data_IF_024945316331
#
_entry.id   IF_024945316331
#
_cell.length_a   1.000
_cell.length_b   1.000
_cell.length_c   1.000
_cell.angle_alpha   90.00
_cell.angle_beta   90.00
_cell.angle_gamma   90.00
#
_symmetry.space_group_name_H-M   'P 1'
#
loop_
_entity.id
_entity.type
_entity.pdbx_description
1 polymer ?
#
# COMPACT_ATOMS: atom_id res chain seq x y z
N UNK A 1 -48.76 47.62 25.02
CA UNK A 1 -48.41 48.89 25.84
C UNK A 1 -47.16 49.57 26.35
N UNK A 2 -46.48 49.87 25.89
CA UNK A 2 -45.18 50.64 26.63
C UNK A 2 -44.57 51.06 27.83
N UNK A 3 -43.78 50.68 28.53
CA UNK A 3 -42.57 50.87 29.38
C UNK A 3 -41.40 50.41 29.66
N UNK A 4 -40.34 51.45 29.06
CA UNK A 4 -39.18 51.51 29.19
C UNK A 4 -39.18 52.22 30.63
N UNK A 5 -38.13 51.81 31.93
CA UNK A 5 -37.70 52.25 32.88
C UNK A 5 -35.67 51.76 32.84
N UNK A 6 -34.97 52.83 32.42
CA UNK A 6 -33.36 52.54 32.71
C UNK A 6 -32.89 53.13 33.86
N UNK A 7 -32.60 52.64 34.70
CA UNK A 7 -31.45 53.11 35.67
C UNK A 7 -30.38 52.34 35.94
N UNK A 8 -29.31 52.72 36.10
CA UNK A 8 -28.11 52.79 36.96
C UNK A 8 -27.14 51.29 36.86
N UNK A 9 -26.24 51.66 36.29
CA UNK A 9 -24.64 50.91 36.58
C UNK A 9 -24.18 51.33 37.92
N UNK A 10 -23.98 50.00 38.72
CA UNK A 10 -22.83 50.06 39.56
C UNK A 10 -21.43 49.36 39.52
N UNK A 11 -20.46 50.02 38.93
CA UNK A 11 -19.34 48.85 38.71
C UNK A 11 -18.70 48.78 40.39
N UNK A 12 -18.91 47.51 40.80
CA UNK A 12 -18.35 47.33 41.81
C UNK A 12 -17.51 45.72 40.86
N UNK A 13 -16.23 46.56 41.18
CA UNK A 13 -15.11 44.94 40.76
C UNK A 13 -15.58 43.74 41.44
N UNK A 14 -15.30 42.54 41.18
CA UNK A 14 -15.08 41.28 41.35
C UNK A 14 -14.12 40.64 40.47
N UNK A 15 -13.16 40.70 40.57
CA UNK A 15 -12.07 39.74 39.98
C UNK A 15 -12.43 38.86 39.35
N UNK A 16 -12.26 38.81 38.24
CA UNK A 16 -11.85 37.89 36.87
C UNK A 16 -11.09 36.97 37.66
N UNK A 17 -11.82 35.80 38.05
CA UNK A 17 -10.72 34.44 38.36
C UNK A 17 -11.58 33.68 37.54
N UNK A 18 -11.79 33.77 35.86
CA UNK A 18 -12.08 32.62 35.20
C UNK A 18 -11.05 31.90 35.94
N UNK A 19 -11.71 30.47 36.62
CA UNK A 19 -10.66 29.40 36.30
C UNK A 19 -10.68 28.56 34.98
N UNK A 20 -9.57 29.06 33.89
CA UNK A 20 -9.55 28.52 32.65
C UNK A 20 -8.92 26.87 33.04
N UNK A 21 -10.05 25.88 33.48
CA UNK A 21 -9.68 24.57 33.29
C UNK A 21 -9.43 24.35 31.63
N UNK A 22 -8.00 24.04 32.55
CA UNK A 22 -6.88 23.43 31.78
C UNK A 22 -7.49 21.65 31.68
N UNK A 23 -9.25 21.71 30.66
CA UNK A 23 -9.36 20.30 30.34
C UNK A 23 -8.01 19.99 29.14
N UNK A 24 -7.33 19.04 30.25
CA UNK A 24 -6.52 18.01 29.79
C UNK A 24 -7.39 17.47 28.88
N UNK A 25 -6.95 18.03 27.05
CA UNK A 25 -7.82 17.50 25.72
C UNK A 25 -6.92 16.81 25.42
N UNK A 26 -7.59 15.23 25.94
CA UNK A 26 -7.20 14.04 25.50
C UNK A 26 -7.20 13.36 23.93
N UNK A 27 -6.02 14.12 23.31
CA UNK A 27 -5.30 13.88 22.17
C UNK A 27 -5.45 12.67 21.93
N UNK A 28 -6.59 11.47 21.13
CA UNK A 28 -6.09 10.02 21.10
C UNK A 28 -4.73 10.17 20.24
N UNK A 29 -4.47 9.47 21.03
CA UNK A 29 -2.85 8.41 20.12
C UNK A 29 -2.90 8.09 19.26
N UNK A 30 -2.50 8.85 18.15
CA UNK A 30 -2.67 9.03 16.60
C UNK A 30 -2.45 7.19 16.45
N UNK A 31 -3.08 6.25 16.28
CA UNK A 31 -2.38 4.57 15.56
C UNK A 31 -1.71 4.88 14.44
N UNK A 32 -0.63 5.50 14.30
CA UNK A 32 -0.06 5.54 12.87
C UNK A 32 1.01 4.70 12.30
N UNK A 33 1.11 3.16 13.02
CA UNK A 33 1.91 2.29 12.67
C UNK A 33 1.26 0.90 13.29
N UNK A 34 1.85 -0.24 12.62
CA UNK A 34 1.37 -1.91 13.15
C UNK A 34 1.44 -2.19 14.43
N UNK A 35 2.48 -1.42 14.96
CA UNK A 35 2.62 -1.57 16.41
C UNK A 35 2.19 -1.28 17.62
N UNK A 36 1.61 0.06 17.09
CA UNK A 36 0.15 0.43 18.23
C UNK A 36 -0.97 -0.39 17.94
N UNK A 37 -1.12 -0.78 16.92
CA UNK A 37 -2.35 -2.16 17.06
C UNK A 37 -1.88 -3.55 17.66
N UNK A 38 -0.82 -3.65 17.77
CA UNK A 38 -0.36 -5.05 18.04
C UNK A 38 -0.97 -5.41 19.22
N UNK A 39 -1.14 -6.69 19.80
CA UNK A 39 -1.67 -7.11 21.23
C UNK A 39 -1.33 -8.42 21.48
N UNK A 40 0.05 -7.77 22.22
CA UNK A 40 1.08 -9.06 22.66
C UNK A 40 0.16 -10.39 23.50
N UNK A 41 -0.69 -10.06 24.45
CA UNK A 41 -1.31 -11.40 24.82
C UNK A 41 -2.83 -12.08 23.88
N UNK A 42 -3.24 -11.68 22.78
CA UNK A 42 -3.68 -12.60 21.61
C UNK A 42 -2.33 -12.78 20.81
N UNK A 43 -1.69 -12.26 20.41
CA UNK A 43 -0.59 -13.09 19.38
C UNK A 43 -0.06 -13.86 20.39
N UNK A 44 0.81 -14.40 21.55
CA UNK A 44 1.23 -15.05 22.57
C UNK A 44 0.44 -16.22 22.77
N UNK A 45 -0.91 -16.37 22.92
CA UNK A 45 -2.17 -17.29 23.05
C UNK A 45 -1.96 -18.05 21.53
N UNK A 46 -2.18 -17.57 20.49
CA UNK A 46 -1.81 -18.10 18.68
C UNK A 46 -0.35 -18.09 19.07
N UNK A 47 0.79 -17.93 19.05
CA UNK A 47 1.99 -18.35 18.96
C UNK A 47 2.36 -19.73 20.19
N UNK A 48 2.16 -20.21 21.17
CA UNK A 48 1.91 -21.18 21.49
C UNK A 48 0.97 -22.29 20.52
N UNK A 49 -0.20 -22.05 20.25
CA UNK A 49 -1.15 -23.11 19.42
C UNK A 49 0.56 -23.47 18.27
N UNK A 50 1.00 -22.89 17.90
CA UNK A 50 2.06 -22.78 16.71
C UNK A 50 3.59 -23.13 16.88
N UNK A 51 3.71 -23.06 17.81
CA UNK A 51 5.10 -22.90 18.64
C UNK A 51 6.17 -22.14 18.00
N UNK A 52 5.63 -20.94 18.37
CA UNK A 52 6.39 -19.68 17.50
C UNK A 52 7.76 -19.26 18.64
N UNK A 53 8.63 -19.31 18.31
CA UNK A 53 9.50 -18.95 19.42
C UNK A 53 9.10 -17.29 19.81
N UNK A 54 9.59 -16.54 20.94
CA UNK A 54 9.82 -15.06 21.17
C UNK A 54 10.71 -14.38 20.35
N UNK A 55 11.92 -15.22 20.24
CA UNK A 55 13.00 -14.61 19.29
C UNK A 55 12.66 -14.56 18.01
N UNK A 56 11.64 -14.55 17.75
CA UNK A 56 10.82 -14.00 16.09
C UNK A 56 10.92 -13.03 15.82
N UNK A 57 10.28 -11.99 17.25
CA UNK A 57 10.31 -10.76 17.35
C UNK A 57 11.61 -10.32 18.18
N UNK A 58 11.63 -10.84 19.39
CA UNK A 58 12.79 -10.70 20.23
C UNK A 58 14.20 -11.10 19.44
N UNK A 59 14.93 -10.45 19.01
CA UNK A 59 16.25 -11.05 18.59
C UNK A 59 17.24 -10.88 19.20
N UNK A 60 17.51 -9.52 20.07
CA UNK A 60 18.50 -9.39 20.79
C UNK A 60 17.81 -9.13 22.37
N UNK A 61 18.47 -9.00 23.60
CA UNK A 61 18.36 -8.82 24.83
C UNK A 61 17.55 -7.67 24.98
N UNK A 62 17.80 -6.95 24.20
CA UNK A 62 17.70 -5.42 24.03
C UNK A 62 16.01 -5.42 23.76
N UNK A 63 15.45 -5.85 22.89
CA UNK A 63 14.52 -6.41 21.25
C UNK A 63 13.24 -6.59 22.57
N UNK A 64 13.16 -6.44 23.47
CA UNK A 64 11.80 -6.76 24.54
C UNK A 64 11.40 -4.63 25.08
N UNK A 65 12.30 -3.52 24.21
CA UNK A 65 11.73 -2.96 24.13
C UNK A 65 11.03 -2.42 22.71
N UNK A 66 9.86 -1.81 22.83
CA UNK A 66 9.51 -1.51 21.47
C UNK A 66 9.64 -1.09 20.51
N UNK A 67 10.60 -0.24 20.36
CA UNK A 67 11.55 0.81 19.63
C UNK A 67 12.42 -0.48 18.87
N UNK A 68 12.71 -1.63 19.48
CA UNK A 68 13.90 -2.44 19.29
C UNK A 68 13.52 -3.73 18.91
N UNK A 69 12.33 -3.98 18.85
CA UNK A 69 11.71 -5.47 18.05
C UNK A 69 11.59 -5.50 16.58
N UNK A 70 11.98 -6.74 16.31
CA UNK A 70 12.21 -7.03 14.35
C UNK A 70 10.62 -6.69 13.86
N UNK A 71 10.51 -5.29 13.37
CA UNK A 71 9.28 -5.30 12.97
C UNK A 71 8.81 -5.91 11.69
N UNK A 72 9.54 -7.19 10.74
CA UNK A 72 9.10 -7.54 9.76
C UNK A 72 8.54 -8.87 10.81
N UNK A 73 9.53 -9.42 11.59
CA UNK A 73 8.73 -11.03 12.30
C UNK A 73 7.07 -10.51 11.77
N UNK A 74 6.17 -9.71 11.75
CA UNK A 74 4.61 -9.58 11.46
C UNK A 74 4.46 -10.34 10.01
N UNK A 75 5.64 -10.03 9.22
CA UNK A 75 5.15 -10.17 7.84
C UNK A 75 5.33 -11.94 7.57
N UNK A 76 6.46 -12.94 8.35
CA UNK A 76 6.47 -14.30 8.67
C UNK A 76 5.30 -15.10 8.25
N UNK A 77 4.18 -14.39 9.31
CA UNK A 77 3.29 -15.32 9.35
C UNK A 77 2.10 -14.46 8.33
N UNK A 78 2.19 -12.83 8.61
CA UNK A 78 0.48 -12.43 8.29
C UNK A 78 1.14 -11.93 6.68
N UNK A 79 2.02 -12.18 6.00
CA UNK A 79 2.70 -11.51 4.52
C UNK A 79 3.37 -13.04 3.81
N UNK A 80 2.85 -14.03 4.27
CA UNK A 80 3.47 -15.71 3.72
C UNK A 80 2.53 -16.18 3.26
N UNK A 81 2.25 -16.94 2.07
CA UNK A 81 1.74 -18.04 1.83
C UNK A 81 2.02 -19.71 2.99
N UNK A 82 2.87 -19.57 3.31
CA UNK A 82 3.45 -20.93 4.14
C UNK A 82 2.98 -20.49 5.21
N UNK A 83 2.88 -19.68 6.04
CA UNK A 83 2.56 -19.00 7.08
C UNK A 83 2.00 -19.98 8.11
N UNK A 84 2.49 -20.64 9.16
CA UNK A 84 1.91 -21.80 10.30
C UNK A 84 0.85 -20.87 10.25
N UNK A 85 0.15 -20.37 10.62
CA UNK A 85 -1.27 -20.17 10.78
C UNK A 85 -1.89 -19.08 9.62
N UNK A 86 -2.67 -20.38 8.67
CA UNK A 86 -3.28 -19.87 7.64
C UNK A 86 -4.70 -19.15 7.46
N UNK A 87 -5.13 -19.25 9.08
CA UNK A 87 -6.17 -18.17 9.47
C UNK A 87 -5.76 -16.91 10.03
N UNK A 88 -4.70 -16.52 10.02
CA UNK A 88 -4.05 -15.22 9.89
C UNK A 88 -4.39 -14.10 8.80
N UNK A 89 -4.87 -12.95 9.17
CA UNK A 89 -5.37 -12.03 7.71
C UNK A 89 -3.89 -11.70 6.96
N UNK A 90 -3.88 -13.13 5.94
CA UNK A 90 -2.84 -12.64 4.74
C UNK A 90 -3.41 -11.84 3.51
N UNK A 91 -2.18 -11.03 3.88
CA UNK A 91 -2.53 -10.06 2.47
C UNK A 91 -3.39 -8.48 2.91
N UNK A 92 -4.28 -8.65 3.71
CA UNK A 92 -4.59 -7.31 4.22
C UNK A 92 -3.82 -6.51 4.83
N UNK A 93 -2.93 -5.63 4.19
CA UNK A 93 -2.07 -4.62 4.72
C UNK A 93 -2.77 -3.68 5.41
N UNK A 94 -3.54 -3.16 4.83
CA UNK A 94 -4.16 -2.35 5.53
C UNK A 94 -4.53 -2.15 6.97
N UNK A 95 -4.89 -3.54 7.68
CA UNK A 95 -5.08 -4.21 8.82
C UNK A 95 -4.38 -3.45 9.77
N UNK A 96 -3.14 -3.38 9.17
CA UNK A 96 -2.18 -2.95 9.95
C UNK A 96 -1.17 -1.45 9.70
N UNK A 97 -1.56 -1.44 8.41
CA UNK A 97 -0.81 -0.46 7.56
C UNK A 97 -1.75 0.61 7.59
N UNK A 98 -2.30 1.39 8.43
CA UNK A 98 -3.45 2.24 8.23
C UNK A 98 -2.96 3.35 7.00
N UNK A 99 -2.06 3.88 7.18
CA UNK A 99 -1.70 4.83 6.00
C UNK A 99 -0.13 4.02 5.09
N UNK A 100 -0.91 3.60 3.61
CA UNK A 100 -0.01 2.70 2.80
C UNK A 100 1.33 3.77 2.08
N UNK A 101 1.06 4.95 2.44
CA UNK A 101 1.84 6.11 2.21
C UNK A 101 2.65 5.90 2.74
N UNK A 102 2.93 5.84 4.42
CA UNK A 102 4.63 5.36 4.88
C UNK A 102 5.15 4.37 4.53
N UNK A 103 4.45 3.41 4.00
CA UNK A 103 5.35 2.19 3.36
C UNK A 103 5.60 2.02 2.22
N UNK A 104 5.02 3.16 1.54
CA UNK A 104 5.18 3.26 -0.12
C UNK A 104 6.97 3.62 -0.25
N UNK A 105 7.38 2.17 -1.48
CA UNK A 105 8.90 2.67 -1.49
C UNK A 105 9.29 3.58 -2.62
N UNK A 106 10.45 4.28 -2.13
CA UNK A 106 10.96 5.48 -2.81
C UNK A 106 10.93 5.42 -4.71
N UNK A 107 10.53 4.33 -5.28
CA UNK A 107 10.70 3.87 -6.56
C UNK A 107 9.28 3.98 -7.11
N UNK A 108 7.93 3.84 -5.82
CA UNK A 108 7.29 4.55 -6.55
C UNK A 108 6.76 5.68 -7.06
N UNK A 109 7.16 6.51 -7.92
CA UNK A 109 7.16 7.60 -9.07
C UNK A 109 5.94 7.74 -9.73
N UNK A 110 5.20 8.64 -9.91
CA UNK A 110 4.40 9.46 -11.02
C UNK A 110 4.77 8.93 -12.33
N UNK A 111 5.87 8.66 -12.99
CA UNK A 111 5.77 8.30 -14.19
C UNK A 111 6.51 6.55 -14.11
N UNK A 112 6.12 5.72 -13.27
CA UNK A 112 5.93 4.56 -13.29
C UNK A 112 6.14 3.64 -14.63
N UNK A 113 5.10 4.01 -15.69
CA UNK A 113 4.95 2.97 -16.83
C UNK A 113 6.54 3.06 -17.71
N UNK A 114 7.62 4.23 -17.37
CA UNK A 114 8.59 4.08 -18.14
C UNK A 114 9.87 3.43 -17.62
N UNK A 115 9.52 3.79 -16.14
CA UNK A 115 10.75 3.53 -14.76
C UNK A 115 10.73 1.96 -15.00
N UNK A 116 9.41 1.41 -14.99
CA UNK A 116 9.41 -0.19 -14.20
C UNK A 116 9.74 -0.88 -14.36
N UNK A 117 10.16 -1.14 -15.74
CA UNK A 117 10.76 -2.37 -16.81
C UNK A 117 12.56 -2.39 -15.76
N UNK A 118 13.18 -1.00 -15.50
CA UNK A 118 14.11 -1.37 -15.24
C UNK A 118 14.53 -1.84 -13.49
N UNK A 119 13.93 -1.39 -12.75
CA UNK A 119 13.36 -1.67 -11.34
C UNK A 119 12.66 -2.96 -11.32
N UNK A 120 12.31 -3.71 -12.66
CA UNK A 120 11.70 -5.23 -12.07
C UNK A 120 12.79 -5.92 -12.67
N UNK A 121 13.75 -5.33 -13.68
CA UNK A 121 14.76 -6.14 -14.17
C UNK A 121 16.16 -6.20 -13.34
N UNK A 122 16.06 -5.30 -12.37
CA UNK A 122 16.54 -5.98 -10.83
C UNK A 122 16.79 -6.63 -9.96
N UNK A 123 15.36 -6.32 -9.84
CA UNK A 123 15.26 -7.00 -8.79
C UNK A 123 13.41 -7.42 -8.69
N UNK A 124 12.72 -8.27 -9.74
CA UNK A 124 10.98 -8.21 -9.42
C UNK A 124 10.92 -8.80 -8.23
N UNK A 125 11.40 -9.52 -7.46
CA UNK A 125 11.17 -10.08 -6.61
C UNK A 125 10.25 -9.48 -5.20
N UNK A 126 11.33 -8.13 -5.15
CA UNK A 126 10.96 -7.41 -4.15
C UNK A 126 9.49 -6.53 -4.36
N UNK A 127 8.85 -6.57 -5.61
CA UNK A 127 7.49 -6.06 -5.96
C UNK A 127 6.57 -7.07 -5.04
N UNK A 128 6.89 -8.36 -5.74
CA UNK A 128 5.68 -9.49 -4.66
C UNK A 128 5.92 -9.49 -3.28
N UNK A 129 6.32 -8.13 -2.48
CA UNK A 129 6.74 -8.19 -1.32
C UNK A 129 4.88 -7.54 -0.49
N UNK A 130 4.48 -6.72 -1.67
CA UNK A 130 3.36 -5.68 -1.36
C UNK A 130 2.21 -6.31 -2.59
N UNK A 131 3.13 -6.42 -3.75
CA UNK A 131 2.04 -6.46 -4.99
C UNK A 131 1.93 -8.06 -5.11
N UNK A 132 0.15 -8.18 -6.04
CA UNK A 132 0.58 -10.10 -6.18
C UNK A 132 0.68 -9.88 -8.02
N UNK A 133 0.76 -11.01 -8.76
CA UNK A 133 1.06 -11.25 -9.77
C UNK A 133 -0.02 -10.52 -11.19
N UNK A 134 -1.20 -10.31 -10.64
CA UNK A 134 -2.23 -9.38 -11.31
C UNK A 134 -1.60 -8.67 -11.41
N UNK A 135 -1.13 -7.26 -10.36
CA UNK A 135 -0.68 -6.01 -11.02
C UNK A 135 0.75 -5.77 -12.10
N UNK A 136 1.03 -7.42 -12.29
CA UNK A 136 1.91 -7.43 -13.83
C UNK A 136 1.13 -7.83 -14.74
N UNK A 137 -0.10 -8.66 -14.70
CA UNK A 137 -0.39 -8.82 -15.53
C UNK A 137 -1.87 -8.69 -16.26
N UNK A 138 -2.33 -7.32 -15.57
CA UNK A 138 -2.96 -6.42 -15.66
C UNK A 138 -2.61 -5.07 -17.22
N UNK A 139 -1.20 -5.83 -17.11
CA UNK A 139 -0.87 -4.57 -18.25
C UNK A 139 0.13 -5.81 -19.46
N UNK A 140 0.87 -7.04 -18.70
CA UNK A 140 1.51 -7.76 -19.65
C UNK A 140 1.29 -8.65 -20.17
N UNK A 141 -0.12 -8.74 -19.98
CA UNK A 141 -0.60 -10.76 -20.62
C UNK A 141 -2.36 -10.14 -20.95
N UNK A 142 -2.85 -8.85 -19.90
CA UNK A 142 -4.50 -8.42 -20.68
C UNK A 142 -4.57 -8.11 -21.61
N UNK A 143 -5.35 -8.75 -22.50
CA UNK A 143 -5.65 -7.93 -23.72
C UNK A 143 -6.93 -7.14 -23.70
N UNK A 144 -6.46 -6.27 -23.11
CA UNK A 144 -7.33 -4.75 -22.88
C UNK A 144 -8.06 -3.86 -24.41
N UNK A 145 -9.50 -4.31 -24.85
CA UNK A 145 -9.93 -3.69 -25.27
C UNK A 145 -10.87 -2.12 -24.85
N UNK A 146 -10.87 -1.88 -23.55
CA UNK A 146 -11.53 -0.94 -23.01
C UNK A 146 -10.99 0.68 -22.98
N UNK A 147 -9.24 -0.06 -22.24
CA UNK A 147 -8.75 1.31 -22.16
C UNK A 147 -7.48 1.23 -22.83
N UNK A 148 -7.58 -0.04 -23.93
CA UNK A 148 -6.25 0.05 -25.09
C UNK A 148 -4.79 0.63 -25.02
N UNK A 149 -4.55 0.15 -23.22
CA UNK A 149 -3.13 0.90 -23.32
C UNK A 149 -1.78 0.40 -24.06
N UNK A 150 -2.21 -0.52 -24.67
CA UNK A 150 -0.75 -1.33 -25.73
C UNK A 150 -1.31 -0.26 -27.27
N UNK A 151 -2.21 -0.72 -27.97
CA UNK A 151 -2.84 -0.16 -28.83
C UNK A 151 -4.47 -0.30 -28.73
N UNK A 152 -4.84 0.79 -29.88
CA UNK A 152 -5.81 0.65 -29.96
C UNK A 152 -6.59 -0.30 -30.88
N UNK A 153 -8.54 -0.63 -30.87
CA UNK A 153 -8.56 -1.86 -31.60
C UNK A 153 -8.41 -1.30 -33.72
N UNK A 154 -8.43 -0.15 -33.99
CA UNK A 154 -8.13 0.33 -35.13
C UNK A 154 -6.61 0.41 -35.29
N UNK A 155 -5.65 -0.26 -34.44
CA UNK A 155 -4.16 -0.56 -34.45
C UNK A 155 -4.01 -1.49 -36.13
N UNK A 156 -4.56 -2.64 -36.38
CA UNK A 156 -4.45 -2.74 -38.13
C UNK A 156 -4.60 -1.68 -39.03
N UNK A 157 -4.65 -0.75 -38.71
CA UNK A 157 -4.99 0.13 -40.16
C UNK A 157 -3.74 0.96 -40.10
N UNK A 158 -2.98 1.18 -38.87
CA UNK A 158 -1.60 2.00 -39.13
C UNK A 158 -0.54 1.61 -38.30
N UNK A 159 -0.87 -0.02 -37.75
CA UNK A 159 0.55 -1.15 -37.59
C UNK A 159 1.86 -0.87 -37.86
N UNK A 160 1.75 -0.62 -39.82
CA UNK A 160 2.34 -0.48 -40.79
C UNK A 160 3.34 0.24 -40.23
N UNK A 161 2.92 1.47 -39.34
CA UNK A 161 4.19 2.57 -39.19
C UNK A 161 5.37 2.23 -37.97
N UNK A 162 4.58 1.74 -37.26
CA UNK A 162 4.99 1.17 -35.84
C UNK A 162 6.07 -0.29 -36.51
N UNK A 163 5.28 -0.75 -36.93
CA UNK A 163 5.96 -1.90 -37.47
C UNK A 163 7.24 -1.65 -38.46
N UNK A 164 7.17 -0.68 -39.14
CA UNK A 164 8.67 -0.20 -39.95
C UNK A 164 9.74 0.66 -39.06
N UNK A 165 8.96 1.21 -38.01
CA UNK A 165 9.81 2.04 -36.54
C UNK A 165 11.15 1.10 -35.93
N UNK A 166 10.14 -0.41 -35.59
CA UNK A 166 10.84 -1.25 -34.70
C UNK A 166 10.00 -2.28 -34.68
N UNK A 167 9.90 -3.46 -35.72
CA UNK A 167 9.12 -4.78 -35.68
C UNK A 167 9.77 -5.82 -34.60
N UNK A 168 11.16 -5.14 -34.10
CA UNK A 168 11.00 -5.83 -33.23
C UNK A 168 10.06 -5.86 -31.79
N UNK A 169 9.77 -4.49 -31.19
CA UNK A 169 8.87 -4.70 -29.93
C UNK A 169 7.38 -4.76 -30.61
N UNK A 170 6.78 -5.62 -31.54
CA UNK A 170 6.21 -6.80 -31.71
C UNK A 170 6.24 -8.27 -30.88
N UNK A 171 7.24 -8.35 -30.93
CA UNK A 171 7.83 -9.31 -29.97
C UNK A 171 8.21 -9.91 -28.91
N UNK A 172 8.08 -8.41 -28.35
CA UNK A 172 7.75 -8.52 -26.99
C UNK A 172 6.59 -9.05 -26.16
N UNK A 173 5.92 -9.14 -26.90
CA UNK A 173 3.86 -9.84 -26.61
C UNK A 173 3.55 -10.81 -27.43
N UNK A 174 3.70 -10.47 -29.01
CA UNK A 174 3.46 -11.48 -29.99
C UNK A 174 4.66 -12.31 -30.79
N UNK A 175 4.08 -13.73 -30.64
CA UNK A 175 4.66 -14.49 -31.53
C UNK A 175 4.79 -14.27 -33.40
N UNK A 176 5.52 -15.12 -33.91
CA UNK A 176 5.74 -14.42 -35.26
C UNK A 176 4.51 -15.11 -36.27
N UNK A 177 4.49 -16.35 -35.71
CA UNK A 177 2.75 -16.86 -36.41
C UNK A 177 1.65 -15.84 -36.12
N UNK A 178 1.47 -15.00 -35.24
CA UNK A 178 0.72 -14.15 -35.50
C UNK A 178 0.81 -12.82 -36.61
N UNK A 179 2.02 -12.48 -37.62
CA UNK A 179 1.65 -11.57 -38.42
C UNK A 179 1.50 -12.33 -39.23
N UNK A 180 2.41 -14.19 -39.48
CA UNK A 180 1.77 -14.95 -40.70
C UNK A 180 0.14 -14.93 -40.74
N UNK A 181 -0.56 -14.69 -39.85
CA UNK A 181 -1.96 -15.38 -40.01
C UNK A 181 -2.30 -14.29 -41.13
N UNK A 182 -1.85 -12.77 -41.39
CA UNK A 182 -1.98 -12.08 -42.50
C UNK A 182 -1.40 -11.72 -43.62
N UNK A 183 0.00 -11.92 -43.39
CA UNK A 183 1.03 -11.90 -44.10
C UNK A 183 2.08 -12.68 -44.60
N UNK A 184 0.98 -14.17 -44.65
CA UNK A 184 1.83 -15.86 -44.84
C UNK A 184 1.61 -15.56 -46.63
N UNK A 185 1.00 -14.13 -47.60
CA UNK A 185 0.93 -14.26 -48.72
C UNK A 185 1.96 -12.95 -49.23
N UNK A 186 3.41 -13.39 -48.96
CA UNK A 186 4.26 -12.64 -49.80
C UNK A 186 5.51 -13.09 -50.16
N UNK A 187 5.35 -13.48 -51.22
CA UNK A 187 6.37 -14.28 -52.20
C UNK A 187 7.06 -12.85 -52.14
#
# INVERSE_FOLDING_TARGET
>A
MRKIFLKYFIFLGLGLVTILGAEARWEPKQVNIPLDLYNHTKHFARFAQYAIACTMCHKTPDSFNREKVDHMGCHFCHNNDQSPAPAAARFKCITCHKDLFQVKPDNHQLNWIDRHQTVAKQDKDYCFKCHKTFFCTDCHQKRDFENQRMHTSNFRYYHSIVARSNPRTCSNCHQMNFCKDCHSDSD
#
